data_IF_771932045318
#
_entry.id   IF_771932045318
#
_cell.length_a   1.000
_cell.length_b   1.000
_cell.length_c   1.000
_cell.angle_alpha   90.00
_cell.angle_beta   90.00
_cell.angle_gamma   90.00
#
_symmetry.space_group_name_H-M   'P 1'
#
loop_
_entity.id
_entity.type
_entity.pdbx_description
1 polymer ?
#
# COMPACT_ATOMS: atom_id res chain seq x y z
N UNK A 1 -18.75 20.20 -45.10
CA UNK A 1 -18.16 18.81 -45.10
C UNK A 1 -16.55 19.03 -44.84
N UNK A 2 -16.03 19.46 -43.56
CA UNK A 2 -14.93 20.07 -43.07
C UNK A 2 -14.49 20.31 -41.60
N UNK A 3 -15.88 19.56 -41.01
CA UNK A 3 -15.66 19.64 -39.41
C UNK A 3 -15.82 18.23 -38.75
N UNK A 4 -15.76 16.88 -39.58
CA UNK A 4 -15.60 15.51 -39.00
C UNK A 4 -14.14 14.59 -39.14
N UNK A 5 -13.07 15.51 -38.36
CA UNK A 5 -11.80 15.20 -37.86
C UNK A 5 -11.58 15.40 -37.27
N UNK A 6 -11.91 16.38 -35.89
CA UNK A 6 -10.77 16.01 -34.55
C UNK A 6 -11.19 15.62 -33.84
N UNK A 7 -11.97 14.48 -33.72
CA UNK A 7 -12.73 13.42 -33.42
C UNK A 7 -11.55 12.21 -32.47
N UNK A 8 -10.75 11.45 -33.30
CA UNK A 8 -10.09 10.33 -33.44
C UNK A 8 -8.92 10.46 -32.20
N UNK A 9 -8.40 12.15 -32.01
CA UNK A 9 -7.46 12.62 -31.04
C UNK A 9 -7.82 12.01 -29.85
N UNK A 10 -8.57 12.30 -29.26
CA UNK A 10 -9.07 11.97 -27.90
C UNK A 10 -8.89 10.43 -27.03
N UNK A 11 -8.68 9.60 -27.97
CA UNK A 11 -9.13 8.50 -27.31
C UNK A 11 -7.35 7.80 -26.92
N UNK A 12 -6.17 8.33 -27.14
CA UNK A 12 -4.93 8.34 -27.15
C UNK A 12 -4.76 8.44 -25.44
N UNK A 13 -5.22 8.84 -24.97
CA UNK A 13 -5.00 9.22 -23.58
C UNK A 13 -5.10 7.92 -22.30
N UNK A 14 -5.64 6.86 -22.78
CA UNK A 14 -5.89 5.96 -22.06
C UNK A 14 -4.73 5.09 -21.77
N UNK A 15 -4.47 5.34 -20.48
CA UNK A 15 -3.94 4.55 -19.54
C UNK A 15 -2.94 4.11 -18.81
N UNK A 16 -1.92 4.93 -18.15
CA UNK A 16 -0.41 4.25 -17.92
C UNK A 16 -0.23 3.21 -17.28
N UNK A 17 -1.31 2.83 -16.81
CA UNK A 17 -1.52 2.01 -15.47
C UNK A 17 -2.13 0.91 -16.02
N UNK A 18 -1.31 -0.40 -15.95
CA UNK A 18 -2.29 -1.86 -16.00
C UNK A 18 -3.26 -2.14 -15.44
N UNK A 19 -4.52 -2.81 -15.78
CA UNK A 19 -5.49 -2.90 -15.18
C UNK A 19 -5.20 -3.80 -13.22
N UNK A 20 -6.13 -3.72 -12.33
CA UNK A 20 -5.59 -4.72 -11.17
C UNK A 20 -6.70 -6.01 -12.03
N UNK A 21 -5.81 -6.85 -11.68
CA UNK A 21 -6.60 -8.28 -12.14
C UNK A 21 -7.41 -8.40 -11.59
N UNK A 22 -8.72 -8.90 -11.76
CA UNK A 22 -10.01 -9.59 -11.16
C UNK A 22 -9.81 -10.38 -10.06
N UNK A 23 -9.77 -10.40 -8.96
CA UNK A 23 -9.82 -10.91 -7.70
C UNK A 23 -10.78 -12.29 -8.11
N UNK A 24 -9.99 -13.36 -7.45
CA UNK A 24 -10.34 -14.97 -7.77
C UNK A 24 -11.34 -14.84 -6.13
N UNK A 25 -12.63 -14.89 -6.56
CA UNK A 25 -13.51 -15.27 -5.37
C UNK A 25 -12.88 -16.42 -4.17
N UNK A 26 -12.38 -17.49 -4.50
CA UNK A 26 -12.06 -18.60 -3.95
C UNK A 26 -10.76 -17.76 -2.26
N UNK A 27 -10.59 -16.66 -3.14
CA UNK A 27 -8.97 -16.21 -2.37
C UNK A 27 -9.79 -15.16 -1.77
N UNK A 28 -8.88 -14.34 -0.19
CA UNK A 28 -8.73 -12.86 0.40
C UNK A 28 -8.04 -12.47 -0.50
N UNK A 29 -8.75 -10.92 -0.72
CA UNK A 29 -8.26 -9.89 -1.25
C UNK A 29 -7.58 -8.80 -0.33
N UNK A 30 -6.54 -8.54 -0.11
CA UNK A 30 -6.32 -7.20 0.72
C UNK A 30 -5.57 -6.51 -0.02
N UNK A 31 -6.33 -5.00 0.33
CA UNK A 31 -6.11 -3.70 -0.25
C UNK A 31 -5.15 -2.73 0.37
N UNK A 32 -3.80 -2.01 -0.36
CA UNK A 32 -3.26 -1.24 1.00
C UNK A 32 -3.57 0.18 0.90
N UNK A 33 -3.85 0.52 1.61
CA UNK A 33 -4.83 1.92 1.84
C UNK A 33 -3.71 3.09 2.21
N UNK A 34 -3.00 4.30 0.93
CA UNK A 34 -2.27 5.06 1.69
C UNK A 34 -3.02 6.48 1.05
N UNK A 35 -2.32 7.49 2.04
CA UNK A 35 -2.68 8.51 1.27
C UNK A 35 -1.96 9.37 0.60
N UNK A 36 -2.16 10.60 0.07
CA UNK A 36 -1.43 11.53 -0.66
C UNK A 36 0.06 11.80 -1.19
N UNK A 37 0.01 11.69 0.41
CA UNK A 37 1.86 12.00 1.14
C UNK A 37 2.75 10.45 1.28
N UNK A 38 1.90 9.60 1.18
CA UNK A 38 2.69 8.42 1.79
C UNK A 38 2.54 7.17 0.78
N UNK A 39 3.13 6.19 0.67
CA UNK A 39 3.29 5.29 -0.41
C UNK A 39 3.20 3.46 0.75
N UNK A 40 2.21 2.86 0.37
CA UNK A 40 1.79 1.57 1.09
C UNK A 40 1.98 0.61 -0.18
N UNK A 41 3.14 -0.47 0.06
CA UNK A 41 2.87 -1.40 -0.87
C UNK A 41 3.23 -2.50 -0.33
N UNK A 42 2.62 -3.53 -1.26
CA UNK A 42 2.60 -5.29 -0.75
C UNK A 42 4.32 -5.49 -1.02
N UNK A 43 4.89 -6.35 -0.07
CA UNK A 43 6.40 -6.61 -0.56
C UNK A 43 6.37 -7.98 -0.06
N UNK A 44 6.07 -8.76 0.52
CA UNK A 44 6.31 -10.25 0.80
C UNK A 44 5.01 -10.89 1.17
N UNK A 45 4.73 -11.99 1.00
CA UNK A 45 3.69 -12.92 1.46
C UNK A 45 4.20 -14.10 2.11
N UNK A 46 4.35 -14.82 3.59
CA UNK A 46 4.76 -16.08 4.24
C UNK A 46 6.26 -16.13 3.79
N UNK A 47 6.99 -14.66 3.92
CA UNK A 47 8.52 -14.09 3.63
C UNK A 47 8.56 -15.09 2.19
N UNK A 48 7.50 -14.67 0.95
CA UNK A 48 8.15 -14.76 0.04
C UNK A 48 7.98 -13.90 -0.50
N UNK A 49 9.01 -13.12 -1.53
CA UNK A 49 8.69 -12.11 -2.59
C UNK A 49 7.62 -12.06 -3.10
N UNK A 50 6.38 -10.77 -3.13
CA UNK A 50 5.24 -10.35 -3.44
C UNK A 50 5.44 -9.94 -4.76
N UNK A 51 4.80 -10.14 -6.11
CA UNK A 51 5.62 -9.69 -7.27
C UNK A 51 4.41 -8.54 -7.49
N UNK A 52 3.69 -8.45 -7.19
CA UNK A 52 2.37 -6.81 -7.53
C UNK A 52 2.35 -6.11 -6.12
N UNK A 53 2.75 -5.04 -5.95
CA UNK A 53 3.01 -3.95 -4.70
C UNK A 53 1.71 -3.43 -4.14
N UNK A 54 0.40 -3.75 -5.19
CA UNK A 54 -0.77 -2.99 -5.10
C UNK A 54 -1.90 -3.68 -4.50
N UNK A 55 -1.40 -4.83 -3.89
CA UNK A 55 -2.54 -5.65 -3.58
C UNK A 55 -1.71 -7.13 -2.59
N UNK A 56 -2.53 -7.84 -2.01
CA UNK A 56 -2.30 -9.47 -2.14
C UNK A 56 -3.46 -9.86 -2.55
N UNK A 57 -3.13 -11.03 -2.59
CA UNK A 57 -4.37 -12.22 -3.05
C UNK A 57 -3.89 -13.44 -2.58
N UNK A 58 -4.38 -14.20 -1.51
CA UNK A 58 -4.42 -14.96 -0.69
C UNK A 58 -5.06 -16.55 -0.39
N UNK A 59 -4.97 -17.53 -0.01
CA UNK A 59 -5.62 -18.58 0.12
C UNK A 59 -6.48 -18.30 1.73
N UNK A 60 -7.35 -19.02 1.78
CA UNK A 60 -7.52 -18.60 3.06
C UNK A 60 -6.71 -19.44 4.27
N UNK A 61 -7.12 -18.86 5.47
CA UNK A 61 -6.30 -19.59 6.87
C UNK A 61 -5.20 -18.38 7.12
N UNK A 62 -3.98 -18.70 7.30
CA UNK A 62 -3.02 -18.11 8.62
C UNK A 62 -2.09 -17.58 7.08
N UNK A 63 -1.68 -16.21 7.37
CA UNK A 63 -0.91 -15.90 6.44
C UNK A 63 -0.26 -14.08 7.21
N UNK A 64 1.45 -14.50 6.70
CA UNK A 64 2.34 -13.28 7.18
C UNK A 64 2.15 -12.39 6.03
N UNK A 65 1.96 -10.99 6.41
CA UNK A 65 1.78 -9.82 5.03
C UNK A 65 3.10 -8.90 5.78
N UNK A 66 3.57 -8.83 4.93
CA UNK A 66 5.21 -7.93 5.15
C UNK A 66 4.47 -6.86 3.77
N UNK A 67 4.80 -5.12 4.38
CA UNK A 67 4.52 -4.44 3.54
C UNK A 67 5.57 -3.60 3.76
N UNK A 68 5.83 -2.69 2.91
CA UNK A 68 6.95 -1.57 2.58
C UNK A 68 6.05 -0.59 2.75
N UNK A 69 6.54 0.43 4.03
CA UNK A 69 5.70 1.90 3.95
C UNK A 69 6.97 3.19 3.97
N UNK A 70 6.17 4.33 3.19
CA UNK A 70 6.97 5.38 2.54
C UNK A 70 6.55 6.46 3.45
N UNK A 71 6.86 7.42 3.78
CA UNK A 71 6.14 9.08 4.14
C UNK A 71 7.60 9.83 4.01
N UNK A 72 7.14 11.12 3.92
CA UNK A 72 8.32 11.96 4.41
C UNK A 72 8.13 12.87 5.54
N UNK A 73 9.13 13.24 6.22
CA UNK A 73 9.47 13.82 7.53
C UNK A 73 10.33 15.26 7.38
N UNK A 74 9.54 16.29 7.85
CA UNK A 74 9.97 17.19 7.83
C UNK A 74 11.33 17.29 8.36
N UNK A 75 12.95 17.83 7.64
CA UNK A 75 14.35 17.91 8.80
C UNK A 75 13.95 19.08 9.34
N UNK A 76 14.69 19.14 10.77
CA UNK A 76 14.53 20.04 11.46
C UNK A 76 15.44 21.31 11.24
N UNK A 77 15.39 21.81 10.76
CA UNK A 77 16.10 23.39 9.89
C UNK A 77 16.25 24.52 11.24
N UNK A 78 17.78 25.24 11.85
CA UNK A 78 17.08 26.16 12.62
C UNK A 78 16.43 27.28 11.54
N UNK A 79 16.06 28.26 12.45
CA UNK A 79 15.45 29.20 11.72
C UNK A 79 16.36 30.61 10.91
N UNK A 80 16.06 30.00 9.43
CA UNK A 80 16.76 30.26 7.99
C UNK A 80 16.95 29.42 7.32
N UNK A 81 17.33 28.34 7.89
CA UNK A 81 17.72 26.83 6.86
C UNK A 81 16.68 26.14 6.59
N UNK A 82 16.15 25.96 5.15
CA UNK A 82 15.55 25.32 4.42
C UNK A 82 16.22 23.77 4.33
N UNK A 83 15.51 22.57 5.08
CA UNK A 83 16.14 21.55 5.29
C UNK A 83 15.26 20.81 4.01
N UNK A 84 16.23 20.05 3.53
CA UNK A 84 15.24 18.80 2.20
C UNK A 84 14.27 17.90 3.48
N UNK A 85 13.34 17.64 3.09
CA UNK A 85 12.46 16.74 3.36
C UNK A 85 13.22 15.25 3.45
N UNK A 86 13.05 14.30 4.52
CA UNK A 86 13.50 12.69 4.82
C UNK A 86 12.48 11.67 4.19
N UNK A 87 13.40 11.22 3.02
CA UNK A 87 12.15 10.05 3.27
C UNK A 87 12.45 8.96 3.64
N UNK A 88 11.29 8.43 4.96
CA UNK A 88 11.37 7.39 5.94
C UNK A 88 10.91 6.24 5.03
N UNK A 89 11.32 4.80 5.19
CA UNK A 89 10.66 3.81 4.87
C UNK A 89 10.82 2.57 5.51
N UNK A 90 9.42 2.40 6.39
CA UNK A 90 9.62 1.16 7.45
C UNK A 90 8.75 -0.14 6.71
N UNK A 91 9.47 -1.40 7.04
CA UNK A 91 9.48 -2.63 6.42
C UNK A 91 8.14 -2.90 8.20
N UNK A 92 7.05 -3.27 7.71
CA UNK A 92 5.74 -3.73 8.23
C UNK A 92 4.86 -5.28 8.30
N UNK A 93 5.48 -6.02 9.51
CA UNK A 93 4.56 -7.36 9.29
C UNK A 93 3.70 -7.35 10.26
N UNK A 94 2.12 -7.94 9.22
CA UNK A 94 0.61 -7.88 10.01
C UNK A 94 0.50 -9.43 10.10
N UNK A 95 0.17 -9.94 10.88
CA UNK A 95 -0.41 -11.24 11.36
C UNK A 95 -1.43 -11.65 11.62
N UNK A 96 -2.16 -12.35 10.71
CA UNK A 96 -3.81 -12.70 11.02
C UNK A 96 -4.03 -14.58 10.49
N UNK A 97 -4.83 -15.10 10.90
CA UNK A 97 -5.09 -16.57 10.90
C UNK A 97 -5.99 -16.76 10.11
N UNK A 98 -7.10 -15.89 10.04
CA UNK A 98 -8.53 -16.19 9.44
C UNK A 98 -9.03 -15.49 8.35
N UNK A 99 -7.90 -15.21 7.56
CA UNK A 99 -8.30 -14.57 6.27
C UNK A 99 -9.42 -15.83 5.39
N UNK A 100 -10.31 -15.21 4.81
CA UNK A 100 -11.47 -15.99 4.37
C UNK A 100 -12.01 -15.83 3.27
N UNK A 101 -11.92 -16.89 2.19
CA UNK A 101 -12.53 -16.51 0.24
C UNK A 101 -13.24 -15.99 0.63
N UNK A 102 -13.13 -15.08 -0.94
CA UNK A 102 -13.97 -14.08 -0.86
C UNK A 102 -14.39 -12.61 -0.17
N UNK A 103 -13.43 -12.63 1.04
CA UNK A 103 -13.84 -11.21 1.68
C UNK A 103 -12.50 -10.52 1.64
N UNK A 104 -13.05 -9.22 1.80
CA UNK A 104 -11.93 -8.43 1.53
C UNK A 104 -11.73 -7.39 2.78
N UNK A 105 -9.78 -7.44 2.94
CA UNK A 105 -9.53 -6.94 4.13
C UNK A 105 -8.05 -5.77 3.75
N UNK A 106 -8.31 -4.34 4.08
CA UNK A 106 -7.49 -3.28 3.84
C UNK A 106 -6.43 -3.53 4.82
N UNK A 107 -5.10 -3.06 4.65
CA UNK A 107 -4.01 -2.54 5.30
C UNK A 107 -3.67 -1.36 5.41
N UNK A 108 -3.90 -0.57 6.13
CA UNK A 108 -3.81 0.80 6.40
C UNK A 108 -2.10 1.20 7.31
N UNK A 109 -1.65 1.87 6.94
CA UNK A 109 -0.34 2.58 7.91
C UNK A 109 -0.78 4.60 7.66
N UNK A 110 0.21 4.59 8.94
CA UNK A 110 -0.15 6.11 9.43
C UNK A 110 1.38 6.50 10.17
N UNK A 111 1.83 7.26 9.40
CA UNK A 111 2.80 8.32 9.90
C UNK A 111 2.31 8.80 11.07
N UNK A 112 3.32 8.37 12.43
CA UNK A 112 3.56 9.43 13.29
C UNK A 112 4.60 9.87 13.99
N UNK A 113 4.75 11.20 13.31
CA UNK A 113 6.23 11.81 13.90
C UNK A 113 7.48 10.82 12.86
N UNK A 114 8.33 10.27 13.15
CA UNK A 114 9.34 9.70 12.58
C UNK A 114 8.91 8.23 12.40
N UNK A 115 7.79 7.55 13.02
CA UNK A 115 7.46 6.16 13.13
C UNK A 115 6.35 5.82 11.94
N UNK A 116 6.33 4.83 12.00
CA UNK A 116 4.91 4.21 11.22
C UNK A 116 4.68 3.27 12.46
N UNK A 117 2.72 3.28 12.23
CA UNK A 117 1.77 2.38 12.89
C UNK A 117 1.08 1.74 11.60
N UNK A 118 0.72 0.28 11.78
CA UNK A 118 0.07 -0.16 10.80
C UNK A 118 -1.22 -0.95 11.55
N UNK A 119 -2.41 -0.82 10.60
CA UNK A 119 -3.31 -2.12 10.95
C UNK A 119 -3.48 -2.68 9.88
N UNK A 120 -4.90 -4.05 10.05
CA UNK A 120 -5.38 -4.71 9.08
C UNK A 120 -7.00 -4.64 9.67
N UNK A 121 -7.58 -4.12 8.23
CA UNK A 121 -9.03 -4.34 8.69
C UNK A 121 -9.95 -5.08 7.91
N UNK A 122 -11.73 -6.00 8.50
CA UNK A 122 -12.03 -6.13 8.22
C UNK A 122 -12.68 -4.99 6.89
N UNK A 123 -14.08 -5.74 6.53
CA UNK A 123 -14.93 -4.56 5.26
C UNK A 123 -15.49 -3.67 6.25
N UNK A 124 -15.96 -4.07 7.41
CA UNK A 124 -16.46 -3.53 8.47
C UNK A 124 -16.09 -2.68 9.43
N UNK A 125 -14.40 -2.12 9.39
CA UNK A 125 -13.48 -1.51 9.66
C UNK A 125 -13.32 -1.90 11.15
N UNK A 126 -13.25 -3.26 11.53
CA UNK A 126 -13.02 -3.74 12.86
C UNK A 126 -11.31 -4.21 12.49
N UNK A 127 -10.92 -3.76 13.54
CA UNK A 127 -9.43 -3.63 13.83
C UNK A 127 -8.92 -5.17 13.94
N UNK A 128 -8.55 -6.39 12.83
CA UNK A 128 -7.81 -7.75 12.68
C UNK A 128 -6.58 -8.34 13.81
N UNK A 129 -5.66 -7.05 13.44
CA UNK A 129 -4.05 -7.48 13.34
C UNK A 129 -3.76 -6.21 13.60
N UNK A 130 -2.55 -6.06 13.91
CA UNK A 130 -1.32 -4.66 14.45
C UNK A 130 -0.04 -4.93 14.17
N UNK A 131 0.00 -4.48 13.27
CA UNK A 131 1.46 -4.11 12.53
C UNK A 131 2.62 -3.63 13.32
N UNK A 132 3.40 -5.12 13.32
CA UNK A 132 4.91 -4.93 13.94
C UNK A 132 6.12 -3.97 12.86
N UNK A 133 6.37 -3.03 13.29
CA UNK A 133 7.71 -2.26 12.55
C UNK A 133 8.54 -2.90 12.94
N UNK A 134 9.45 -3.53 11.87
CA UNK A 134 10.54 -4.42 11.67
C UNK A 134 12.16 -3.51 11.84
N UNK A 135 11.84 -2.95 10.39
CA UNK A 135 13.16 -1.94 10.42
C UNK A 135 12.14 -0.46 10.02
N UNK A 136 12.92 0.73 9.90
CA UNK A 136 12.57 2.41 9.28
C UNK A 136 14.09 3.23 9.60
N UNK A 137 13.60 3.09 8.70
CA UNK A 137 15.05 4.64 8.15
C UNK A 137 14.81 4.99 6.81
N UNK A 138 16.66 5.68 6.17
CA UNK A 138 16.34 6.67 5.18
C UNK A 138 17.64 5.78 4.48
N UNK A 139 17.72 4.82 4.70
CA UNK A 139 18.77 3.67 4.14
C UNK A 139 18.35 2.35 4.51
N UNK A 140 17.74 2.19 3.79
CA UNK A 140 17.15 0.32 3.86
C UNK A 140 17.43 -0.43 3.50
#
# INVERSE_FOLDING_TARGET
MRALFLAPALMMLGACASPLPKPDPQQAWVELYSSADTLLMADRLDGKRWPDGRYFQLTPGKHELETRFQFEVRSGGSIGMQSEPLRMTCEIRLRYDDFAAGQRYRVEARQQLMKAQAWLYDEQRNVLARGEVMRCGTAI
#
